data_IF_055030122130
#
_entry.id   IF_055030122130
#
_cell.length_a   1.000
_cell.length_b   1.000
_cell.length_c   1.000
_cell.angle_alpha   90.00
_cell.angle_beta   90.00
_cell.angle_gamma   90.00
#
_symmetry.space_group_name_H-M   'P 1'
#
loop_
_entity.id
_entity.type
_entity.pdbx_description
1 polymer ?
#
# COMPACT_ATOMS: atom_id res chain seq x y z
N UNK A 1 -25.64 10.63 -8.13
CA UNK A 1 -27.00 10.41 -9.54
C UNK A 1 -26.80 10.05 -11.07
N UNK A 2 -27.78 9.68 -11.60
CA UNK A 2 -27.65 9.15 -13.36
C UNK A 2 -28.52 10.73 -13.83
N UNK A 3 -27.92 11.15 -14.96
CA UNK A 3 -28.63 12.86 -15.75
C UNK A 3 -27.50 13.77 -15.70
N UNK A 4 -28.70 14.53 -16.07
CA UNK A 4 -27.54 15.70 -16.61
C UNK A 4 -26.72 16.50 -15.74
N UNK A 5 -27.19 16.63 -14.18
CA UNK A 5 -26.43 17.08 -13.51
C UNK A 5 -25.32 16.78 -12.94
N UNK A 6 -25.31 15.32 -13.30
CA UNK A 6 -23.92 14.86 -12.62
C UNK A 6 -22.65 15.18 -12.73
N UNK A 7 -22.07 15.23 -11.67
CA UNK A 7 -20.20 16.04 -11.33
C UNK A 7 -19.25 14.53 -11.48
N UNK A 8 -18.31 15.07 -11.48
CA UNK A 8 -16.82 14.08 -11.72
C UNK A 8 -16.91 13.39 -10.22
N UNK A 9 -17.24 13.97 -9.61
CA UNK A 9 -17.18 13.61 -7.89
C UNK A 9 -18.77 12.50 -7.78
N UNK A 10 -19.79 13.29 -7.76
CA UNK A 10 -20.78 12.68 -7.83
C UNK A 10 -20.55 10.95 -8.65
N UNK A 11 -19.72 10.88 -9.99
CA UNK A 11 -19.59 9.49 -10.41
C UNK A 11 -18.36 8.97 -9.82
N UNK A 12 -17.15 9.40 -8.86
CA UNK A 12 -16.48 8.77 -8.09
C UNK A 12 -16.97 8.29 -7.26
N UNK A 13 -18.64 8.56 -6.70
CA UNK A 13 -19.10 8.07 -5.47
C UNK A 13 -19.82 6.74 -6.17
N UNK A 14 -20.43 6.87 -7.22
CA UNK A 14 -20.82 5.88 -7.96
C UNK A 14 -19.86 4.70 -8.13
N UNK A 15 -19.06 4.97 -8.66
CA UNK A 15 -17.75 3.94 -9.11
C UNK A 15 -17.08 3.10 -7.23
N UNK A 16 -16.94 4.39 -6.71
CA UNK A 16 -16.45 3.68 -5.48
C UNK A 16 -17.76 2.94 -4.26
N UNK A 17 -18.95 3.37 -4.71
CA UNK A 17 -20.13 2.28 -4.02
C UNK A 17 -20.07 1.02 -4.62
N UNK A 18 -19.77 0.89 -6.02
CA UNK A 18 -19.67 -0.53 -6.88
C UNK A 18 -18.38 -1.01 -6.43
N UNK A 19 -17.24 -0.80 -6.60
CA UNK A 19 -16.60 -1.05 -6.05
C UNK A 19 -16.27 -2.16 -4.42
N UNK A 20 -17.08 -0.93 -3.45
CA UNK A 20 -17.26 -1.53 -2.02
C UNK A 20 -18.28 -2.38 -1.86
N UNK A 21 -19.16 -2.65 -2.39
CA UNK A 21 -20.70 -3.15 -1.96
C UNK A 21 -21.08 -3.78 -2.89
N UNK A 22 -20.32 -3.92 -4.09
CA UNK A 22 -20.39 -5.46 -5.22
C UNK A 22 -19.48 -5.95 -5.48
N UNK A 23 -18.05 -5.22 -5.44
CA UNK A 23 -16.82 -5.88 -5.26
C UNK A 23 -15.95 -6.37 -4.47
N UNK A 24 -16.74 -5.88 -3.09
CA UNK A 24 -15.78 -6.11 -2.23
C UNK A 24 -14.92 -5.45 -2.27
N UNK A 25 -13.84 -4.39 -2.74
CA UNK A 25 -12.82 -3.97 -2.90
C UNK A 25 -12.89 -2.95 -1.22
N UNK A 26 -12.01 -2.43 -1.27
CA UNK A 26 -11.51 -1.68 0.31
C UNK A 26 -11.12 -0.04 -0.29
N UNK A 27 -11.81 0.51 0.26
CA UNK A 27 -11.02 2.16 -0.78
C UNK A 27 -10.84 2.74 0.36
N UNK A 28 -9.47 2.88 0.05
CA UNK A 28 -8.98 4.27 0.78
C UNK A 28 -8.26 5.30 0.45
N UNK A 29 -7.48 6.19 1.43
CA UNK A 29 -6.09 7.34 1.02
C UNK A 29 -7.31 8.69 0.42
N UNK A 30 -6.63 8.70 -0.55
CA UNK A 30 -7.64 10.55 -1.23
C UNK A 30 -8.63 10.80 -1.40
N UNK A 31 -9.57 10.32 -1.72
CA UNK A 31 -10.46 10.55 -2.20
C UNK A 31 -11.62 10.13 -0.60
N UNK A 32 -11.41 9.15 0.01
CA UNK A 32 -11.80 9.11 1.51
C UNK A 32 -11.74 10.62 2.38
N UNK A 33 -10.40 10.88 2.18
CA UNK A 33 -9.44 12.39 2.61
C UNK A 33 -10.39 13.41 2.34
N UNK A 34 -10.48 13.38 0.62
CA UNK A 34 -11.02 14.87 0.79
C UNK A 34 -12.45 15.07 0.03
N UNK A 35 -12.64 14.28 -0.48
CA UNK A 35 -13.90 14.62 -0.87
C UNK A 35 -14.68 13.89 0.40
N UNK A 36 -15.02 12.55 0.65
CA UNK A 36 -16.06 11.92 1.76
C UNK A 36 -15.67 12.80 3.04
N UNK A 37 -14.80 13.39 4.17
CA UNK A 37 -14.57 13.55 4.81
C UNK A 37 -14.61 15.16 4.53
N UNK A 38 -13.66 15.70 3.70
CA UNK A 38 -13.27 16.93 3.55
C UNK A 38 -14.31 18.02 2.56
N UNK A 39 -14.95 17.47 1.21
CA UNK A 39 -16.09 18.17 0.74
C UNK A 39 -14.89 19.13 -0.05
N UNK A 40 -13.74 18.42 -0.28
CA UNK A 40 -12.51 19.25 -1.29
C UNK A 40 -12.97 19.22 -2.41
N UNK A 41 -13.33 20.05 -3.58
CA UNK A 41 -13.05 19.92 -4.99
C UNK A 41 -12.36 20.83 -5.57
N UNK A 42 -11.01 20.56 -6.47
CA UNK A 42 -10.66 21.58 -7.24
C UNK A 42 -10.31 20.77 -8.76
N UNK A 43 -10.53 21.91 -9.80
CA UNK A 43 -10.52 21.32 -10.90
C UNK A 43 -9.21 22.50 -11.82
N UNK A 44 -8.47 22.51 -12.57
CA UNK A 44 -7.38 23.24 -13.30
C UNK A 44 -8.14 24.41 -14.25
N UNK A 45 -8.38 25.44 -13.44
CA UNK A 45 -9.26 26.49 -13.89
C UNK A 45 -9.35 26.41 -15.75
N UNK A 46 -8.23 26.56 -16.59
CA UNK A 46 -8.00 26.98 -17.76
C UNK A 46 -7.62 25.41 -18.80
N UNK A 47 -8.03 24.59 -18.40
CA UNK A 47 -7.93 23.18 -18.93
C UNK A 47 -9.51 22.92 -19.09
N UNK A 48 -9.99 21.79 -20.32
CA UNK A 48 -11.06 21.32 -20.85
C UNK A 48 -10.81 20.14 -20.51
N UNK A 49 -12.52 19.52 -19.98
CA UNK A 49 -11.71 17.71 -19.22
C UNK A 49 -10.50 17.10 -20.11
N UNK A 50 -11.23 16.68 -21.08
CA UNK A 50 -10.07 16.13 -22.34
C UNK A 50 -8.62 16.25 -22.01
N UNK A 51 -8.42 17.00 -21.65
CA UNK A 51 -6.91 17.63 -21.14
C UNK A 51 -6.53 17.58 -19.36
N UNK A 52 -7.63 16.66 -18.87
CA UNK A 52 -6.88 16.41 -17.48
C UNK A 52 -6.05 15.06 -17.50
N UNK A 53 -6.16 13.90 -18.50
CA UNK A 53 -5.51 12.69 -18.75
C UNK A 53 -4.26 13.22 -19.42
N UNK A 54 -3.07 12.80 -19.19
CA UNK A 54 -1.85 12.58 -19.66
C UNK A 54 -1.41 10.75 -19.56
N UNK A 55 -1.02 11.11 -20.77
CA UNK A 55 -0.22 9.26 -20.68
C UNK A 55 1.15 8.97 -20.33
N UNK A 56 1.50 7.69 -19.67
CA UNK A 56 3.00 7.23 -19.57
C UNK A 56 3.51 6.58 -20.92
N UNK A 57 4.83 6.64 -21.71
CA UNK A 57 5.20 5.62 -22.45
C UNK A 57 4.76 4.52 -22.12
N UNK A 58 4.07 3.79 -21.09
CA UNK A 58 3.67 2.90 -21.13
C UNK A 58 2.31 2.36 -21.36
N UNK A 59 1.91 3.93 -21.83
CA UNK A 59 0.06 3.54 -21.80
C UNK A 59 -0.67 4.28 -20.82
N UNK A 60 0.04 4.33 -19.44
CA UNK A 60 -0.32 4.69 -18.50
C UNK A 60 -1.32 5.40 -18.08
N UNK A 61 -2.66 5.48 -17.77
CA UNK A 61 -2.91 7.02 -17.64
C UNK A 61 -2.50 7.84 -16.31
N UNK A 62 -2.66 9.36 -16.34
CA UNK A 62 -2.58 9.95 -14.87
C UNK A 62 -3.11 11.54 -15.25
N UNK A 63 -3.73 11.74 -13.88
CA UNK A 63 -4.29 12.77 -14.23
C UNK A 63 -4.00 14.23 -13.68
N UNK A 64 -4.07 15.34 -14.22
CA UNK A 64 -4.06 16.61 -14.03
C UNK A 64 -3.77 16.81 -12.04
N UNK A 65 -2.26 17.18 -11.74
CA UNK A 65 -2.47 17.39 -10.13
C UNK A 65 -3.33 18.20 -9.44
N UNK A 66 -3.45 18.76 -9.84
CA UNK A 66 -4.86 19.96 -9.04
C UNK A 66 -6.53 19.88 -9.58
N UNK A 67 -6.43 18.47 -9.65
CA UNK A 67 -7.64 17.23 -9.05
C UNK A 67 -7.55 17.39 -7.83
N UNK A 68 -8.71 17.25 -7.19
CA UNK A 68 -8.98 16.57 -5.98
C UNK A 68 -10.37 16.64 -6.24
N UNK A 69 -10.77 15.63 -5.53
CA UNK A 69 -10.06 14.64 -5.39
C UNK A 69 -9.32 13.63 -6.58
N UNK A 70 -8.04 13.27 -6.67
CA UNK A 70 -7.40 12.58 -8.08
C UNK A 70 -7.58 11.94 -8.62
N UNK A 71 -7.67 10.08 -8.07
CA UNK A 71 -8.24 9.27 -8.11
C UNK A 71 -9.22 8.48 -6.79
N UNK A 72 -9.27 6.91 -7.11
CA UNK A 72 -9.90 6.18 -6.24
C UNK A 72 -8.84 4.74 -6.28
N UNK A 73 -8.31 4.39 -4.71
CA UNK A 73 -7.46 3.78 -4.49
C UNK A 73 -7.85 2.57 -3.48
N UNK A 74 -8.66 1.67 -4.91
CA UNK A 74 -9.14 0.54 -4.11
C UNK A 74 -8.40 -1.02 -4.00
N UNK A 75 -8.39 -1.80 -2.88
CA UNK A 75 -7.47 -3.00 -2.81
C UNK A 75 -8.74 -3.97 -3.21
N UNK A 76 -8.35 -4.83 -3.77
CA UNK A 76 -8.90 -6.13 -4.24
C UNK A 76 -9.29 -6.89 -3.35
N UNK A 77 -10.51 -7.57 -3.03
CA UNK A 77 -10.52 -8.43 -2.12
C UNK A 77 -9.87 -9.82 -1.66
N UNK A 78 -9.85 -10.06 -1.04
CA UNK A 78 -8.45 -11.30 -0.23
C UNK A 78 -9.14 -12.38 -0.41
N UNK A 79 -10.70 -12.79 -0.52
CA UNK A 79 -11.39 -14.09 -0.24
C UNK A 79 -11.48 -14.42 -1.52
N UNK A 80 -11.80 -13.50 -2.06
CA UNK A 80 -12.50 -13.84 -3.63
C UNK A 80 -11.75 -13.12 -4.75
N UNK A 81 -11.50 -14.17 -6.40
CA UNK A 81 -11.15 -13.19 -7.36
C UNK A 81 -11.58 -12.75 -7.87
N UNK A 82 -11.22 -11.11 -8.60
CA UNK A 82 -11.88 -10.15 -8.66
C UNK A 82 -11.57 -9.76 -10.16
N UNK A 83 -13.29 -9.82 -10.77
CA UNK A 83 -13.47 -10.02 -11.65
C UNK A 83 -13.72 -8.47 -12.77
N UNK A 84 -12.35 -8.34 -13.51
CA UNK A 84 -12.55 -7.05 -14.50
C UNK A 84 -13.58 -6.34 -15.26
N UNK A 85 -13.74 -7.73 -15.75
CA UNK A 85 -14.83 -7.49 -17.32
C UNK A 85 -16.31 -7.13 -16.30
N UNK A 86 -16.47 -7.80 -15.39
CA UNK A 86 -18.21 -7.34 -14.78
C UNK A 86 -18.31 -6.23 -13.61
N UNK A 87 -16.57 -5.91 -13.22
CA UNK A 87 -16.62 -4.60 -12.76
C UNK A 87 -17.21 -3.72 -13.84
N UNK A 88 -16.28 -3.54 -15.00
CA UNK A 88 -16.62 -2.40 -16.18
C UNK A 88 -17.78 -2.91 -16.60
N UNK A 89 -18.68 -3.52 -16.71
CA UNK A 89 -20.21 -3.98 -16.94
C UNK A 89 -21.37 -3.27 -16.12
N UNK A 90 -21.00 -3.46 -14.98
CA UNK A 90 -21.22 -3.16 -13.80
C UNK A 90 -21.34 -1.06 -14.28
N UNK A 91 -20.14 -0.54 -14.10
CA UNK A 91 -19.80 0.63 -14.47
C UNK A 91 -20.56 1.46 -15.72
N UNK A 92 -20.95 0.17 -16.52
CA UNK A 92 -21.82 0.58 -18.13
C UNK A 92 -23.24 0.46 -18.09
N UNK A 93 -23.47 -0.15 -16.94
CA UNK A 93 -25.05 -0.39 -16.43
C UNK A 93 -25.13 1.07 -15.68
N UNK A 94 -24.27 2.04 -15.23
CA UNK A 94 -24.76 3.65 -15.11
C UNK A 94 -24.40 4.57 -16.01
N UNK A 95 -24.32 4.15 -17.57
CA UNK A 95 -23.98 5.01 -18.16
C UNK A 95 -22.31 5.35 -17.76
N UNK A 96 -21.28 4.83 -17.47
CA UNK A 96 -19.92 5.38 -16.71
C UNK A 96 -19.22 4.69 -17.53
N UNK A 97 -18.37 5.18 -18.50
CA UNK A 97 -17.40 4.83 -19.50
C UNK A 97 -15.90 3.77 -18.62
N UNK A 98 -15.57 2.99 -18.96
CA UNK A 98 -14.03 2.16 -18.76
C UNK A 98 -13.24 1.32 -18.96
N UNK A 99 -11.92 2.35 -19.28
CA UNK A 99 -10.68 1.44 -20.09
C UNK A 99 -9.66 0.84 -19.01
N UNK A 100 -9.99 -0.50 -18.56
CA UNK A 100 -8.67 -1.20 -17.69
C UNK A 100 -7.61 -1.35 -18.26
N UNK A 101 -6.35 -0.92 -17.66
CA UNK A 101 -5.08 -1.24 -18.30
C UNK A 101 -4.55 -2.68 -16.82
N UNK A 102 -3.86 -3.32 -17.23
CA UNK A 102 -3.05 -4.31 -16.43
C UNK A 102 -2.01 -3.56 -15.97
N UNK A 103 -1.10 -4.03 -15.21
CA UNK A 103 -0.11 -4.04 -14.65
C UNK A 103 0.10 -4.63 -13.59
N UNK A 104 1.49 -5.10 -13.39
CA UNK A 104 1.62 -6.28 -12.78
C UNK A 104 1.24 -6.41 -11.19
N UNK A 105 0.86 -5.44 -11.04
CA UNK A 105 0.83 -5.50 -9.58
C UNK A 105 -1.01 -4.42 -8.58
N UNK A 106 -1.61 -4.14 -10.01
CA UNK A 106 -3.03 -3.23 -10.28
C UNK A 106 -3.56 -3.48 -11.40
N UNK A 107 -4.85 -3.51 -11.36
CA UNK A 107 -5.27 -2.25 -12.60
C UNK A 107 -5.53 -1.28 -12.50
N UNK A 108 -5.29 -0.24 -13.73
CA UNK A 108 -5.68 1.44 -13.69
C UNK A 108 -6.89 0.98 -14.59
N UNK A 109 -7.77 1.71 -13.94
CA UNK A 109 -9.01 1.92 -14.38
C UNK A 109 -9.28 3.26 -14.79
N UNK A 110 -9.26 4.24 -16.45
CA UNK A 110 -9.58 5.26 -16.83
C UNK A 110 -11.12 5.54 -17.21
N UNK A 111 -11.54 6.09 -16.39
CA UNK A 111 -13.16 6.57 -15.96
C UNK A 111 -13.42 7.71 -16.66
N UNK A 112 -14.85 7.71 -17.82
CA UNK A 112 -14.89 8.89 -18.51
C UNK A 112 -14.54 9.80 -19.36
N UNK A 113 -13.16 9.38 -19.78
CA UNK A 113 -12.20 9.75 -20.39
C UNK A 113 -12.57 11.34 -21.18
N UNK A 114 -13.75 11.36 -22.18
CA UNK A 114 -14.10 11.88 -23.22
C UNK A 114 -15.41 12.07 -22.80
N UNK A 115 -15.56 12.37 -21.82
CA UNK A 115 -17.02 12.82 -21.09
C UNK A 115 -17.06 14.48 -20.56
N UNK A 116 -18.28 14.93 -20.35
CA UNK A 116 -18.31 16.47 -19.89
C UNK A 116 -18.15 16.54 -18.62
N UNK A 117 -18.31 14.87 -17.75
CA UNK A 117 -18.25 14.93 -16.41
C UNK A 117 -16.78 15.22 -15.70
N UNK A 118 -15.69 14.23 -16.90
CA UNK A 118 -14.35 14.65 -16.93
C UNK A 118 -14.02 13.52 -16.09
N UNK A 119 -12.59 13.17 -16.22
CA UNK A 119 -11.65 11.98 -16.23
C UNK A 119 -11.12 11.53 -14.56
N UNK A 120 -11.50 10.40 -14.45
CA UNK A 120 -10.45 10.09 -12.92
C UNK A 120 -10.06 8.41 -13.04
N UNK A 121 -9.41 8.27 -12.29
CA UNK A 121 -8.46 7.24 -12.75
C UNK A 121 -9.26 5.99 -11.32
N UNK A 122 -9.32 4.46 -11.27
CA UNK A 122 -9.39 3.77 -10.40
C UNK A 122 -8.24 2.51 -10.51
N UNK A 123 -7.43 3.09 -9.14
CA UNK A 123 -6.30 2.07 -8.75
C UNK A 123 -6.77 0.95 -8.37
N UNK A 124 -7.24 -0.52 -8.34
CA UNK A 124 -7.36 -1.42 -8.18
C UNK A 124 -6.23 -2.36 -7.89
N UNK A 125 -5.46 -2.35 -6.49
CA UNK A 125 -4.42 -2.56 -6.30
C UNK A 125 -4.30 -4.15 -5.45
N UNK A 126 -3.41 -5.18 -6.16
CA UNK A 126 -3.54 -6.24 -5.36
C UNK A 126 -3.51 -6.93 -4.20
N UNK A 127 -4.15 -7.80 -3.49
CA UNK A 127 -4.38 -7.72 -2.14
C UNK A 127 -3.11 -8.70 -1.57
N UNK A 128 -2.27 -8.55 -2.49
CA UNK A 128 -0.76 -9.27 -2.15
C UNK A 128 0.19 -8.17 -1.65
N UNK A 129 -0.02 -7.17 -2.60
CA UNK A 129 0.73 -6.46 -2.47
C UNK A 129 0.52 -4.85 -1.18
N UNK A 130 -0.43 -5.04 -0.49
CA UNK A 130 -1.00 -4.41 0.25
C UNK A 130 0.20 -3.99 1.80
N UNK A 131 1.09 -4.69 1.85
CA UNK A 131 1.99 -4.92 2.64
C UNK A 131 3.42 -3.85 2.71
N UNK A 132 3.23 -3.26 1.61
CA UNK A 132 4.10 -2.36 0.78
C UNK A 132 3.80 -1.04 0.67
N UNK A 133 2.32 -0.81 0.73
CA UNK A 133 1.90 0.50 0.51
C UNK A 133 0.98 0.95 1.52
N UNK A 134 1.42 -0.42 3.03
CA UNK A 134 0.55 0.33 4.66
C UNK A 134 0.93 1.08 4.95
N UNK A 135 2.07 1.83 4.29
CA UNK A 135 2.78 2.75 4.98
C UNK A 135 2.22 4.47 4.95
N UNK A 136 1.70 4.49 5.60
CA UNK A 136 0.91 5.66 6.11
C UNK A 136 1.53 7.15 6.16
N UNK A 137 2.14 7.52 5.14
CA UNK A 137 3.04 9.00 5.31
C UNK A 137 2.21 10.28 5.74
N UNK A 138 0.41 10.67 6.21
CA UNK A 138 -0.02 11.27 6.66
C UNK A 138 -1.34 10.86 7.34
N UNK A 139 -1.47 11.06 8.80
CA UNK A 139 -2.70 10.90 9.78
C UNK A 139 -3.88 11.13 8.69
N UNK A 140 -4.58 11.94 7.98
CA UNK A 140 -5.14 12.08 7.40
C UNK A 140 -5.29 11.36 5.43
N UNK A 141 -4.52 10.52 5.54
CA UNK A 141 -4.56 9.67 4.58
C UNK A 141 -4.49 8.59 5.18
N UNK A 142 -5.10 7.84 6.69
CA UNK A 142 -5.22 6.62 7.44
C UNK A 142 -6.61 6.10 7.28
N UNK A 143 -7.70 6.71 6.11
CA UNK A 143 -9.12 6.45 5.87
C UNK A 143 -8.89 5.44 4.95
N UNK A 144 -10.41 4.79 5.45
CA UNK A 144 -10.22 3.71 4.89
C UNK A 144 -12.58 3.41 4.64
N UNK A 145 -12.87 2.76 3.95
CA UNK A 145 -14.67 2.39 3.66
C UNK A 145 -14.33 0.82 2.84
N UNK A 146 -15.50 0.66 3.69
CA UNK A 146 -15.76 -0.69 3.67
C UNK A 146 -16.78 -1.16 3.93
N UNK A 147 -17.54 -2.32 3.06
CA UNK A 147 -18.73 -3.38 2.85
C UNK A 147 -18.90 -3.19 4.70
N UNK A 148 -20.45 -2.90 4.66
CA UNK A 148 -21.20 -3.64 5.81
C UNK A 148 -20.94 -2.15 6.61
N UNK A 149 -20.11 -1.30 6.58
CA UNK A 149 -19.90 -0.23 7.13
C UNK A 149 -19.64 1.16 6.26
N UNK A 150 -20.51 0.90 5.03
CA UNK A 150 -20.79 2.05 4.47
C UNK A 150 -21.14 3.48 4.78
N UNK A 151 -21.62 3.50 6.15
CA UNK A 151 -22.45 4.67 6.44
C UNK A 151 -20.77 5.32 7.86
N UNK A 152 -19.78 4.36 7.98
CA UNK A 152 -18.81 4.52 8.91
C UNK A 152 -17.26 4.70 8.11
N UNK A 153 -16.71 4.96 9.11
CA UNK A 153 -14.97 5.55 8.84
C UNK A 153 -14.50 4.56 9.41
N UNK A 154 -13.42 4.00 8.79
CA UNK A 154 -12.60 2.92 9.17
C UNK A 154 -11.16 3.60 9.28
N UNK A 155 -9.97 2.94 9.93
CA UNK A 155 -8.91 3.25 9.47
C UNK A 155 -8.36 2.56 8.52
N UNK A 156 -7.21 2.77 7.95
CA UNK A 156 -6.82 1.91 6.91
C UNK A 156 -5.30 0.45 8.09
N UNK A 157 -4.92 1.43 8.89
CA UNK A 157 -4.08 1.39 9.75
C UNK A 157 -4.41 1.44 11.25
N UNK A 158 -4.83 0.93 12.15
CA UNK A 158 -5.15 1.33 13.32
C UNK A 158 -3.56 1.73 14.20
N UNK A 159 -4.25 3.27 14.20
CA UNK A 159 -2.56 4.36 14.70
C UNK A 159 -3.62 4.92 16.16
N UNK A 160 -4.06 3.89 16.79
CA UNK A 160 -4.56 4.41 17.82
C UNK A 160 -4.19 3.46 19.68
N UNK A 161 -2.70 2.63 19.00
CA UNK A 161 -2.29 1.95 19.94
C UNK A 161 -0.71 3.18 19.81
N UNK A 162 0.68 2.88 20.91
CA UNK A 162 1.95 3.29 20.90
C UNK A 162 1.69 4.42 21.74
N UNK A 163 3.24 5.43 21.22
CA UNK A 163 3.81 6.15 22.19
C UNK A 163 2.68 7.62 21.81
N UNK A 164 1.85 8.05 20.62
CA UNK A 164 1.30 9.05 20.03
C UNK A 164 0.00 8.20 19.37
N UNK A 165 -0.92 7.98 20.27
CA UNK A 165 -1.80 7.66 19.23
C UNK A 165 -3.14 8.69 18.62
N UNK A 166 -3.77 8.57 17.55
CA UNK A 166 -4.40 9.43 16.94
C UNK A 166 -5.67 8.79 16.45
N UNK A 167 -6.75 9.16 17.19
CA UNK A 167 -8.16 8.61 17.45
C UNK A 167 -8.58 9.50 15.83
N UNK A 168 -9.42 8.52 15.49
CA UNK A 168 -10.02 8.92 14.25
C UNK A 168 -10.74 10.17 14.27
N UNK A 169 -10.96 10.84 15.20
CA UNK A 169 -12.13 12.20 15.23
C UNK A 169 -10.98 12.91 15.30
N UNK A 170 -9.91 12.88 15.52
CA UNK A 170 -8.57 13.64 15.46
C UNK A 170 -8.31 13.99 14.02
N UNK A 171 -8.16 12.85 13.26
CA UNK A 171 -8.32 12.56 11.70
C UNK A 171 -9.39 13.23 11.46
N UNK A 172 -10.31 13.29 11.03
CA UNK A 172 -11.85 13.58 10.94
C UNK A 172 -11.35 15.52 11.45
N UNK A 173 -11.06 15.98 12.59
CA UNK A 173 -10.96 17.57 12.99
C UNK A 173 -9.41 18.24 11.48
N UNK A 174 -8.92 16.77 11.68
CA UNK A 174 -7.37 17.53 10.81
C UNK A 174 -7.87 17.47 9.41
N UNK A 175 -8.21 16.58 8.76
CA UNK A 175 -9.02 16.77 7.61
C UNK A 175 -9.65 17.91 7.07
N UNK A 176 -10.99 18.37 8.13
CA UNK A 176 -11.45 19.56 8.35
C UNK A 176 -10.71 20.85 8.18
N UNK A 177 -9.70 21.22 9.59
CA UNK A 177 -9.25 22.47 9.42
C UNK A 177 -7.89 22.28 8.26
N UNK A 178 -7.40 21.11 7.18
CA UNK A 178 -6.47 21.73 6.59
C UNK A 178 -5.37 20.93 6.98
N UNK A 179 -5.18 20.63 7.96
CA UNK A 179 -4.12 20.00 9.28
C UNK A 179 -3.31 19.02 8.95
N UNK A 180 -2.11 18.27 8.62
CA UNK A 180 -1.87 17.10 8.42
C UNK A 180 -0.52 16.99 9.62
N UNK A 181 -0.56 15.37 10.12
CA UNK A 181 0.07 14.74 11.15
C UNK A 181 0.90 13.93 10.01
N UNK A 182 2.21 14.35 9.70
CA UNK A 182 3.48 12.94 9.22
C UNK A 182 4.10 12.17 10.21
N UNK A 183 3.60 10.76 9.52
CA UNK A 183 3.49 9.64 10.36
C UNK A 183 5.10 8.72 9.95
N UNK A 184 5.50 9.09 8.84
CA UNK A 184 6.90 8.37 8.56
C UNK A 184 7.65 9.73 8.59
N UNK A 185 9.18 9.26 8.92
CA UNK A 185 10.41 9.96 9.00
C UNK A 185 10.03 9.95 7.30
N UNK A 186 11.04 11.99 7.32
CA UNK A 186 11.15 12.35 6.11
C UNK A 186 12.28 11.76 5.26
N UNK A 187 12.08 11.14 4.21
CA UNK A 187 13.44 10.66 3.76
C UNK A 187 14.17 12.22 2.94
N UNK A 188 15.45 11.97 2.67
CA UNK A 188 16.51 13.26 2.91
C UNK A 188 16.38 13.42 1.06
N UNK A 189 16.28 14.84 0.79
CA UNK A 189 16.30 15.61 -0.53
C UNK A 189 17.42 15.04 -1.85
N UNK A 190 18.44 13.68 -1.59
CA UNK A 190 18.86 13.75 -2.35
C UNK A 190 19.07 12.42 -3.11
N UNK A 191 17.77 12.77 -4.00
CA UNK A 191 17.88 11.42 -5.02
C UNK A 191 17.37 12.61 -6.23
N UNK A 192 17.99 12.35 -7.45
CA UNK A 192 17.82 13.29 -8.58
C UNK A 192 16.73 11.98 -9.15
N UNK A 193 15.43 12.58 -9.53
CA UNK A 193 14.32 11.60 -9.95
C UNK A 193 13.37 10.69 -9.28
N UNK A 194 13.33 11.17 -8.25
CA UNK A 194 11.98 10.01 -7.55
C UNK A 194 11.10 10.54 -7.37
N UNK A 195 10.26 10.67 -8.08
CA UNK A 195 8.80 10.89 -8.31
C UNK A 195 8.04 9.71 -7.26
N UNK A 196 7.80 10.49 -5.83
CA UNK A 196 6.82 9.86 -4.60
C UNK A 196 7.45 10.00 -3.14
N UNK A 197 8.37 10.63 -2.94
CA UNK A 197 9.29 10.87 -1.31
C UNK A 197 8.33 11.44 -0.65
N UNK A 198 8.27 11.23 0.57
CA UNK A 198 7.71 12.12 1.78
C UNK A 198 7.52 13.55 1.79
N UNK A 199 8.64 14.00 1.23
CA UNK A 199 9.17 15.72 0.84
C UNK A 199 7.85 16.21 -0.09
N UNK A 200 8.17 15.50 -1.33
CA UNK A 200 7.33 16.14 -2.35
C UNK A 200 6.02 15.59 -2.11
N UNK A 201 5.07 14.93 -1.41
CA UNK A 201 4.34 14.66 -0.90
C UNK A 201 3.57 15.55 0.36
N UNK A 202 4.38 16.03 1.04
CA UNK A 202 4.21 17.09 1.42
C UNK A 202 4.13 18.08 0.93
N UNK A 203 4.92 18.81 -0.04
CA UNK A 203 5.18 19.99 -0.74
C UNK A 203 3.66 19.85 -1.72
N UNK A 204 2.76 19.02 -1.50
CA UNK A 204 1.94 18.49 -2.86
C UNK A 204 0.54 18.88 -1.71
N UNK A 205 0.80 18.54 -0.89
CA UNK A 205 -0.27 18.71 0.34
C UNK A 205 0.00 20.07 0.98
N UNK A 206 0.70 20.92 0.66
CA UNK A 206 0.90 22.57 0.82
C UNK A 206 0.45 23.22 -0.26
N UNK A 207 0.57 23.03 -1.38
CA UNK A 207 0.23 23.57 -2.61
C UNK A 207 -1.72 23.58 -2.46
N UNK A 208 -2.02 22.71 -1.46
CA UNK A 208 -3.83 22.78 -1.92
C UNK A 208 -4.02 22.62 -0.39
N UNK A 209 -2.96 23.53 0.41
CA UNK A 209 -3.49 24.59 1.59
C UNK A 209 -3.45 23.52 2.79
N UNK A 210 -2.92 22.58 2.44
CA UNK A 210 -2.57 21.73 4.20
C UNK A 210 -1.61 22.14 4.64
N UNK A 211 -1.60 22.41 6.47
CA UNK A 211 -0.27 22.60 7.15
C UNK A 211 0.10 21.51 7.79
N UNK A 212 1.55 21.52 7.56
CA UNK A 212 1.58 20.44 8.78
C UNK A 212 1.43 20.72 9.81
N UNK A 213 1.29 19.62 11.17
CA UNK A 213 1.41 19.88 12.46
C UNK A 213 2.28 19.02 12.86
N UNK A 214 3.09 19.16 14.49
CA UNK A 214 3.63 18.48 15.31
C UNK A 214 4.92 18.25 14.47
N UNK A 215 5.77 17.60 15.20
CA UNK A 215 7.19 16.85 14.33
C UNK A 215 6.36 15.59 13.78
N UNK A 216 7.14 15.05 12.68
CA UNK A 216 6.87 13.89 12.45
C UNK A 216 7.28 12.83 13.00
N UNK A 217 6.10 12.06 13.17
CA UNK A 217 5.86 10.85 13.89
C UNK A 217 6.52 9.68 12.73
N UNK A 218 7.51 8.63 13.65
CA UNK A 218 8.08 7.41 13.13
C UNK A 218 7.29 6.34 13.83
N UNK A 219 6.30 6.48 13.08
CA UNK A 219 4.95 5.58 13.64
C UNK A 219 4.88 4.11 12.57
N UNK A 220 5.39 3.44 13.74
CA UNK A 220 5.73 1.96 13.44
C UNK A 220 4.18 0.82 13.20
N UNK A 221 3.29 0.44 13.04
CA UNK A 221 2.46 -0.64 13.45
C UNK A 221 2.64 -1.71 14.39
N UNK A 222 2.07 -1.69 15.43
CA UNK A 222 2.29 -2.61 16.36
C UNK A 222 2.11 -3.89 15.54
N UNK A 223 2.45 -5.45 15.92
CA UNK A 223 2.54 -6.46 15.21
C UNK A 223 1.02 -6.95 15.84
N UNK A 224 0.24 -7.38 14.73
CA UNK A 224 -1.30 -7.65 15.44
C UNK A 224 -1.49 -8.83 16.65
N UNK A 225 -2.29 -8.44 17.64
CA UNK A 225 -2.34 -9.15 18.67
C UNK A 225 -2.30 -10.76 18.72
N UNK A 226 -2.92 -11.28 17.96
CA UNK A 226 -2.99 -12.55 17.44
C UNK A 226 -2.03 -13.19 16.36
N UNK A 227 -1.40 -13.57 17.17
CA UNK A 227 0.04 -14.40 16.89
C UNK A 227 -0.38 -15.94 16.15
N UNK A 228 -0.79 -15.70 14.81
CA UNK A 228 -0.88 -16.85 13.92
C UNK A 228 0.46 -17.30 13.59
N UNK A 229 1.69 -16.65 13.95
CA UNK A 229 2.92 -17.01 13.63
C UNK A 229 3.26 -18.24 15.58
N UNK A 230 3.50 -19.63 15.12
CA UNK A 230 4.10 -20.28 16.02
C UNK A 230 5.39 -20.56 16.01
N UNK A 231 6.32 -20.29 16.53
CA UNK A 231 8.05 -20.76 16.76
C UNK A 231 8.05 -22.08 17.07
N UNK A 232 8.59 -22.65 16.40
CA UNK A 232 8.76 -24.21 16.70
C UNK A 232 10.46 -24.76 16.90
N UNK A 233 10.31 -25.14 17.71
CA UNK A 233 12.28 -25.33 18.36
C UNK A 233 12.15 -26.64 16.95
N UNK A 234 13.29 -26.53 16.25
CA UNK A 234 13.60 -27.16 14.77
C UNK A 234 14.31 -28.44 15.67
N UNK A 235 14.10 -29.28 15.47
CA UNK A 235 14.73 -30.67 15.61
C UNK A 235 16.19 -30.67 15.41
N UNK A 236 16.97 -30.84 16.60
CA UNK A 236 18.31 -30.94 16.10
C UNK A 236 19.04 -32.05 15.29
N UNK A 237 18.09 -33.39 15.56
CA UNK A 237 18.83 -34.27 14.59
C UNK A 237 18.40 -34.48 13.17
N UNK A 238 17.85 -33.14 12.89
CA UNK A 238 17.70 -33.09 11.42
C UNK A 238 18.86 -32.45 10.50
N UNK A 239 19.09 -32.74 8.99
CA UNK A 239 20.10 -31.99 8.23
C UNK A 239 20.48 -31.08 8.48
N UNK A 240 18.85 -30.38 7.78
CA UNK A 240 18.73 -28.70 8.01
C UNK A 240 19.64 -28.48 9.22
N UNK A 241 19.08 -28.18 10.21
CA UNK A 241 19.49 -27.87 11.93
C UNK A 241 21.31 -28.08 11.66
N UNK A 242 21.79 -29.16 11.40
CA UNK A 242 23.19 -29.40 11.46
C UNK A 242 23.92 -28.27 11.04
N UNK A 243 23.20 -28.43 9.34
CA UNK A 243 24.01 -27.25 8.05
C UNK A 243 24.07 -25.75 8.50
N UNK A 244 22.98 -25.33 9.00
CA UNK A 244 22.30 -24.01 10.02
C UNK A 244 23.44 -23.79 10.89
N UNK A 245 23.57 -24.84 11.57
CA UNK A 245 24.58 -24.71 13.10
C UNK A 245 26.30 -24.47 12.20
N UNK A 246 26.30 -25.33 10.99
CA UNK A 246 27.34 -25.29 10.28
C UNK A 246 27.40 -24.39 9.97
N UNK A 247 26.53 -23.49 9.13
CA UNK A 247 26.84 -22.34 8.43
C UNK A 247 26.89 -21.41 9.25
N UNK A 248 26.58 -21.43 10.60
CA UNK A 248 26.58 -20.39 11.69
C UNK A 248 27.93 -20.18 12.50
N UNK A 249 28.14 -21.43 12.71
CA UNK A 249 29.96 -21.54 13.16
C UNK A 249 30.81 -20.94 11.93
N UNK A 250 30.74 -20.60 10.46
CA UNK A 250 31.84 -20.11 9.92
C UNK A 250 31.54 -18.22 10.61
N UNK A 251 30.75 -17.78 11.07
CA UNK A 251 31.14 -16.86 11.95
C UNK A 251 31.70 -16.52 13.33
N UNK A 252 32.78 -15.79 13.22
CA UNK A 252 33.81 -16.21 13.89
C UNK A 252 32.92 -15.14 15.10
N UNK A 253 33.10 -16.30 16.63
CA UNK A 253 32.44 -15.31 18.17
C UNK A 253 30.80 -15.76 17.79
N UNK A 254 30.14 -15.76 17.24
CA UNK A 254 28.55 -16.42 16.78
C UNK A 254 27.97 -17.71 17.84
N UNK A 255 27.57 -18.10 18.62
CA UNK A 255 26.85 -19.06 19.01
C UNK A 255 25.68 -19.59 19.18
N UNK A 256 25.14 -20.70 18.26
CA UNK A 256 24.10 -20.78 18.57
C UNK A 256 23.48 -21.37 19.56
N UNK A 257 22.21 -20.40 19.97
CA UNK A 257 20.92 -20.72 21.31
C UNK A 257 20.36 -21.53 21.00
N UNK A 258 19.62 -21.09 19.95
CA UNK A 258 18.38 -21.95 19.77
C UNK A 258 18.13 -21.87 18.19
N UNK A 259 17.71 -22.52 17.52
CA UNK A 259 16.65 -22.55 15.74
C UNK A 259 15.73 -23.31 15.95
N UNK A 260 14.43 -22.36 15.54
CA UNK A 260 13.06 -22.45 15.74
C UNK A 260 12.31 -22.26 13.95
N UNK A 261 11.67 -23.21 13.82
CA UNK A 261 10.85 -22.79 12.77
C UNK A 261 9.85 -21.66 12.85
N UNK A 262 9.82 -20.95 12.33
CA UNK A 262 8.28 -20.10 11.86
C UNK A 262 7.71 -20.21 11.47
N UNK A 263 6.39 -20.69 11.59
CA UNK A 263 5.11 -21.45 11.43
C UNK A 263 4.13 -19.98 11.16
N UNK A 264 3.76 -19.57 10.08
CA UNK A 264 2.44 -18.48 10.03
C UNK A 264 2.24 -19.05 8.55
N UNK A 265 0.64 -19.96 8.54
CA UNK A 265 -0.05 -19.87 7.43
C UNK A 265 -0.43 -19.14 6.99
N UNK A 266 -0.72 -17.42 7.06
CA UNK A 266 -0.68 -16.60 6.08
C UNK A 266 -0.03 -15.99 4.97
N UNK A 267 1.38 -16.33 6.19
CA UNK A 267 2.74 -15.67 5.24
C UNK A 267 3.55 -16.92 4.20
N UNK A 268 2.45 -17.92 4.88
CA UNK A 268 3.64 -19.29 3.98
C UNK A 268 2.60 -19.36 2.47
N UNK A 269 0.96 -18.66 3.11
CA UNK A 269 0.13 -19.12 2.04
C UNK A 269 0.88 -18.00 0.66
N UNK A 270 0.82 -16.79 1.27
CA UNK A 270 1.17 -15.30 0.42
C UNK A 270 2.31 -15.81 -0.58
N UNK A 271 3.74 -16.05 0.16
CA UNK A 271 4.65 -16.41 -0.09
C UNK A 271 4.80 -17.64 -1.52
N UNK A 272 3.98 -18.56 -1.09
CA UNK A 272 3.85 -19.62 -2.25
C UNK A 272 3.03 -19.20 -3.69
N UNK A 273 2.17 -18.52 -3.47
CA UNK A 273 1.19 -17.23 -4.42
C UNK A 273 2.39 -16.71 -4.94
N UNK A 274 2.88 -15.69 -4.49
CA UNK A 274 4.02 -14.84 -5.22
C UNK A 274 5.26 -15.47 -5.70
N UNK A 275 5.65 -16.73 -5.24
CA UNK A 275 6.55 -17.52 -5.81
C UNK A 275 6.12 -18.41 -7.48
N UNK A 276 4.88 -18.79 -6.96
CA UNK A 276 4.20 -18.77 -8.74
C UNK A 276 3.57 -17.71 -9.59
N UNK A 277 3.99 -16.80 -9.21
CA UNK A 277 3.48 -15.34 -9.52
C UNK A 277 4.77 -15.01 -11.03
N UNK A 278 5.89 -15.01 -9.75
CA UNK A 278 7.15 -14.76 -10.39
C UNK A 278 7.31 -16.43 -11.04
N UNK A 279 7.42 -17.35 -10.95
CA UNK A 279 7.63 -18.58 -11.81
C UNK A 279 6.76 -18.16 -12.91
N UNK A 280 5.82 -17.90 -13.39
CA UNK A 280 5.28 -17.53 -14.89
C UNK A 280 5.85 -16.29 -15.53
N UNK A 281 6.47 -15.28 -14.99
CA UNK A 281 7.18 -14.38 -15.42
C UNK A 281 9.15 -14.47 -15.55
N UNK A 282 9.04 -15.87 -15.20
CA UNK A 282 10.57 -16.43 -15.60
C UNK A 282 11.22 -17.41 -16.56
N UNK A 283 11.74 -17.47 -17.24
CA UNK A 283 12.57 -18.43 -18.30
C UNK A 283 11.71 -20.12 -17.63
N UNK A 284 11.61 -20.50 -18.21
CA UNK A 284 11.31 -21.95 -17.81
C UNK A 284 10.14 -21.97 -16.78
N UNK A 285 9.68 -21.47 -16.07
CA UNK A 285 9.08 -21.45 -15.02
C UNK A 285 9.30 -21.47 -13.68
N UNK A 286 10.49 -20.74 -13.53
CA UNK A 286 11.55 -20.92 -12.81
C UNK A 286 11.80 -20.18 -11.96
N UNK A 287 11.51 -19.80 -10.48
CA UNK A 287 11.15 -18.34 -9.88
C UNK A 287 12.63 -18.35 -9.19
N UNK A 288 13.55 -19.04 -9.84
CA UNK A 288 15.08 -18.86 -8.92
C UNK A 288 14.94 -18.74 -7.23
N UNK A 289 14.42 -19.50 -6.54
CA UNK A 289 13.79 -19.55 -5.17
C UNK A 289 15.88 -20.04 -4.48
N UNK A 290 16.18 -19.25 -3.27
CA UNK A 290 16.82 -19.29 -2.09
C UNK A 290 16.70 -19.51 -0.97
N UNK A 291 17.72 -20.01 -0.72
CA UNK A 291 17.94 -20.04 1.23
C UNK A 291 18.99 -18.92 1.20
N UNK A 292 18.48 -18.39 2.09
CA UNK A 292 19.10 -17.10 2.44
C UNK A 292 19.54 -16.73 4.48
N UNK A 293 20.32 -15.93 4.47
CA UNK A 293 20.37 -15.39 5.82
C UNK A 293 19.99 -14.00 5.96
N UNK A 294 19.34 -13.40 7.02
CA UNK A 294 18.84 -12.13 7.31
C UNK A 294 18.90 -11.24 8.32
N UNK A 295 19.51 -10.64 9.05
CA UNK A 295 19.96 -10.09 10.23
C UNK A 295 19.19 -8.86 9.99
N UNK A 296 18.69 -9.16 11.86
CA UNK A 296 17.49 -7.58 12.25
C UNK A 296 18.05 -7.82 13.80
N UNK A 297 17.14 -6.31 14.03
CA UNK A 297 17.55 -6.14 15.56
C UNK A 297 16.07 -6.67 16.17
N UNK A 298 16.61 -7.11 17.50
CA UNK A 298 15.50 -7.57 18.58
C UNK A 298 13.87 -6.65 18.12
N UNK A 299 13.86 -5.36 18.31
CA UNK A 299 12.49 -5.07 18.41
C UNK A 299 11.80 -5.59 16.59
N UNK A 300 12.39 -6.13 15.59
CA UNK A 300 11.68 -6.26 14.00
C UNK A 300 11.51 -7.63 14.07
N UNK A 301 12.11 -8.63 14.92
CA UNK A 301 11.75 -10.14 15.25
C UNK A 301 10.30 -10.31 15.02
N UNK A 302 10.10 -9.92 15.95
CA UNK A 302 7.96 -10.17 16.26
C UNK A 302 6.90 -9.49 14.83
N UNK A 303 7.81 -8.68 14.81
CA UNK A 303 7.30 -7.70 13.49
C UNK A 303 7.51 -8.94 12.02
N UNK A 304 8.69 -9.26 11.35
CA UNK A 304 8.81 -9.86 10.78
C UNK A 304 8.46 -11.53 10.77
N UNK A 305 8.59 -12.36 11.86
CA UNK A 305 7.58 -13.42 12.37
C UNK A 305 6.00 -13.13 11.66
N UNK A 306 5.02 -12.33 12.43
CA UNK A 306 3.92 -12.04 12.18
C UNK A 306 3.20 -11.42 10.82
N UNK A 307 4.13 -10.34 10.58
CA UNK A 307 3.76 -9.69 8.83
C UNK A 307 4.33 -9.59 8.07
N UNK A 308 5.32 -10.80 8.62
CA UNK A 308 6.59 -11.20 7.39
C UNK A 308 7.64 -10.16 6.84
N UNK A 309 8.44 -10.18 5.34
CA UNK A 309 9.28 -9.01 5.50
C UNK A 309 8.22 -7.29 4.69
N UNK A 310 8.79 -6.49 5.33
CA UNK A 310 8.06 -5.28 4.32
C UNK A 310 9.34 -4.29 4.55
N UNK A 311 9.41 -2.98 4.35
CA UNK A 311 10.40 -1.92 3.43
C UNK A 311 10.54 -1.70 5.06
N UNK A 312 9.81 -1.82 6.25
CA UNK A 312 10.27 -1.30 7.52
C UNK A 312 11.39 -1.49 7.99
N UNK A 313 11.89 -2.62 7.51
CA UNK A 313 13.29 -3.51 7.83
C UNK A 313 13.97 -3.61 6.92
N UNK A 314 14.50 -2.12 5.71
CA UNK A 314 15.00 -1.90 4.86
C UNK A 314 16.01 -1.77 5.78
N UNK A 315 17.41 -1.73 4.97
CA UNK A 315 18.81 -0.86 5.75
C UNK A 315 18.71 0.24 4.48
N UNK A 316 18.87 1.39 5.42
CA UNK A 316 19.22 2.90 4.33
C UNK A 316 20.61 2.95 4.01
N UNK A 317 21.68 2.09 4.63
CA UNK A 317 23.10 2.29 4.10
C UNK A 317 23.17 1.23 3.09
N UNK A 318 22.18 0.18 2.12
CA UNK A 318 22.50 -1.07 1.92
C UNK A 318 23.37 -0.21 0.38
N UNK A 319 24.82 -0.73 0.26
CA UNK A 319 25.23 -0.38 -0.95
C UNK A 319 24.58 -0.89 -2.35
N UNK A 320 23.53 -1.69 -2.12
CA UNK A 320 22.76 -1.81 -3.51
C UNK A 320 21.81 -0.97 -3.52
N UNK A 321 21.35 -0.09 -2.89
CA UNK A 321 19.80 0.57 -2.80
C UNK A 321 19.30 0.44 -1.75
N UNK A 322 18.16 1.30 -1.25
CA UNK A 322 17.15 0.89 -0.61
C UNK A 322 16.46 -0.57 -0.71
N UNK A 323 17.15 -1.42 -0.18
CA UNK A 323 16.75 -3.00 -0.80
C UNK A 323 16.33 -3.83 0.60
N UNK A 324 16.03 -4.99 0.48
CA UNK A 324 16.69 -5.87 1.21
C UNK A 324 18.22 -6.74 1.16
N UNK A 325 18.55 -6.69 1.72
CA UNK A 325 19.86 -7.21 1.61
C UNK A 325 19.35 -8.75 2.13
N UNK A 326 19.49 -10.27 1.45
CA UNK A 326 19.98 -11.11 2.04
C UNK A 326 21.24 -11.45 1.66
N UNK A 327 21.81 -12.57 2.52
CA UNK A 327 23.12 -12.56 2.01
C UNK A 327 23.49 -14.36 2.25
N UNK A 328 24.34 -14.26 0.97
CA UNK A 328 24.57 -16.05 0.88
C UNK A 328 25.63 -16.37 1.69
N UNK A 329 25.99 -15.13 2.44
CA UNK A 329 26.84 -15.55 3.86
C UNK A 329 26.49 -14.87 4.81
N UNK A 330 25.95 -15.36 6.20
CA UNK A 330 25.59 -14.35 7.19
C UNK A 330 26.93 -12.90 7.39
N UNK A 331 26.13 -12.18 7.47
CA UNK A 331 27.27 -10.79 7.31
C UNK A 331 26.32 -10.06 8.13
N UNK A 332 26.49 -9.62 9.76
CA UNK A 332 26.04 -8.76 10.11
C UNK A 332 27.37 -8.02 10.83
N UNK A 333 26.24 -6.69 10.49
CA UNK A 333 27.00 -5.30 10.46
C UNK A 333 26.58 -5.03 12.26
N UNK A 334 27.68 -4.42 13.21
CA UNK A 334 27.90 -4.77 14.54
C UNK A 334 27.46 -2.91 14.55
#
# INVERSE_FOLDING_TARGET
LKGPNATRETRMEVVAWIAVCQFYCRLEGGFVRDWVVGNYSSKPANLPPNQWVRYQPSGVPYLNTQLVPSDLDCHLPQSKNFDIEAFIDALYGYGISATAIRQDWRYVVLIDENTKTGPFTVDLIESHIALTHDRIDFDVSNLSLERGYTKDLGMRVDITGGSYPIQLETIVENIRNKNLQVLRPIDGENGPNTSGTVAERIQRMRSRGWTQIGTPLAFIPDPPSTYNAVLVPYPSATVLYQDLVTQIKKIPGANVISIEQIKNPNIEALYEYMKRTIAKECPGNDPNERELFHGTGGKAIEGIINAGFDDRFFSPSGAWGMLRLSFANCCFDS
#
